data_IF_821441930750
#
_entry.id   IF_821441930750
#
_cell.length_a   1.000
_cell.length_b   1.000
_cell.length_c   1.000
_cell.angle_alpha   90.00
_cell.angle_beta   90.00
_cell.angle_gamma   90.00
#
_symmetry.space_group_name_H-M   'P 1'
#
loop_
_entity.id
_entity.type
_entity.pdbx_description
1 polymer ?
#
# COMPACT_ATOMS: atom_id res chain seq x y z
N UNK A 1 11.52 -18.55 4.29
CA UNK A 1 11.37 -17.97 3.02
C UNK A 1 11.15 -16.17 3.41
N UNK A 2 11.95 -15.50 2.61
CA UNK A 2 11.39 -14.21 2.79
C UNK A 2 10.17 -13.29 2.29
N UNK A 3 9.72 -12.85 2.76
CA UNK A 3 7.99 -12.59 2.46
C UNK A 3 8.40 -10.88 2.02
N UNK A 4 8.73 -10.16 0.78
CA UNK A 4 8.86 -9.21 0.75
C UNK A 4 7.92 -7.99 0.11
N UNK A 5 7.34 -7.34 0.72
CA UNK A 5 5.96 -6.22 -0.03
C UNK A 5 6.73 -5.02 0.20
N UNK A 6 5.57 -3.86 -0.20
CA UNK A 6 5.78 -2.86 -0.56
C UNK A 6 4.77 -1.59 0.65
N UNK A 7 5.07 -1.19 1.31
CA UNK A 7 4.59 -0.51 1.98
C UNK A 7 4.05 -0.88 3.49
N UNK A 8 3.32 0.06 4.82
CA UNK A 8 3.00 -0.49 5.76
C UNK A 8 1.37 -1.40 6.04
N UNK A 9 0.68 -1.42 5.15
CA UNK A 9 -0.46 -1.54 4.78
C UNK A 9 -0.37 -2.93 4.08
N UNK A 10 0.33 -3.17 3.30
CA UNK A 10 0.69 -4.54 3.28
C UNK A 10 1.42 -5.43 3.99
N UNK A 11 2.49 -4.79 4.45
CA UNK A 11 3.30 -5.58 5.72
C UNK A 11 2.24 -6.01 6.70
N UNK A 12 1.29 -5.02 6.93
CA UNK A 12 0.43 -5.48 8.50
C UNK A 12 -0.24 -6.43 7.82
N UNK A 13 -0.87 -6.85 6.73
CA UNK A 13 -1.56 -7.43 6.22
C UNK A 13 -0.84 -8.78 6.34
N UNK A 14 0.15 -8.82 5.48
CA UNK A 14 1.14 -10.00 5.40
C UNK A 14 1.27 -10.40 6.97
N UNK A 15 1.70 -9.77 7.81
CA UNK A 15 2.23 -9.99 9.12
C UNK A 15 1.05 -10.71 10.01
N UNK A 16 -0.36 -10.38 9.71
CA UNK A 16 -1.29 -11.17 9.99
C UNK A 16 -2.08 -12.08 9.68
N UNK A 17 -1.64 -12.35 8.62
CA UNK A 17 -2.23 -14.18 7.55
C UNK A 17 -2.08 -14.98 8.03
N UNK A 18 -0.85 -15.12 8.52
CA UNK A 18 -0.46 -16.89 9.43
C UNK A 18 -1.23 -16.64 10.47
N UNK A 19 -1.68 -16.05 11.42
CA UNK A 19 -2.65 -15.84 12.26
C UNK A 19 -4.26 -16.26 12.29
N UNK A 20 -4.54 -15.80 10.79
CA UNK A 20 -6.36 -16.56 10.44
C UNK A 20 -6.44 -17.85 10.79
N UNK A 21 -7.56 -17.96 11.76
CA UNK A 21 -7.86 -19.32 12.46
C UNK A 21 -7.86 -19.10 13.82
N UNK A 22 -6.80 -18.25 14.19
CA UNK A 22 -6.54 -17.96 15.62
C UNK A 22 -7.23 -16.81 16.52
N UNK A 23 -7.59 -16.69 17.85
CA UNK A 23 -8.45 -16.26 17.94
C UNK A 23 -7.39 -14.80 18.40
N UNK A 24 -7.31 -14.02 17.50
CA UNK A 24 -6.98 -12.80 17.57
C UNK A 24 -8.14 -11.80 17.27
N UNK A 25 -8.09 -11.34 18.72
CA UNK A 25 -8.90 -10.43 19.14
C UNK A 25 -9.23 -9.12 18.39
N UNK A 26 -10.45 -8.92 17.22
CA UNK A 26 -9.88 -7.85 16.53
C UNK A 26 -11.69 -7.34 16.70
N UNK A 27 -11.08 -5.95 17.14
CA UNK A 27 -12.59 -4.87 16.93
C UNK A 27 -13.10 -4.72 15.93
N UNK A 28 -14.57 -4.84 15.47
CA UNK A 28 -15.12 -4.79 14.33
C UNK A 28 -15.89 -3.57 14.74
N UNK A 29 -15.10 -2.64 13.96
CA UNK A 29 -15.32 -1.07 13.35
C UNK A 29 -16.58 -0.62 12.28
N UNK A 30 -17.54 -0.59 12.54
CA UNK A 30 -18.64 0.07 11.88
C UNK A 30 -19.03 1.12 11.47
N UNK A 31 -18.50 2.17 10.38
CA UNK A 31 -19.12 3.56 9.99
C UNK A 31 -19.96 3.56 9.46
N UNK A 32 -20.93 4.44 10.29
CA UNK A 32 -22.41 4.72 9.55
C UNK A 32 -22.21 5.91 9.39
N UNK A 33 -22.00 6.05 7.72
CA UNK A 33 -22.19 7.66 7.40
C UNK A 33 -23.49 8.03 6.37
N UNK A 34 -23.94 9.18 6.43
CA UNK A 34 -24.59 9.46 5.18
C UNK A 34 -24.33 10.51 4.51
N UNK A 35 -24.48 10.34 2.85
CA UNK A 35 -24.01 11.24 1.59
C UNK A 35 -24.90 12.61 1.48
N UNK A 36 -25.78 12.64 2.14
CA UNK A 36 -26.87 13.65 2.09
C UNK A 36 -25.96 14.76 3.81
N UNK A 37 -25.95 16.28 3.44
CA UNK A 37 -25.52 16.85 4.53
C UNK A 37 -26.46 16.55 5.07
N UNK A 38 -26.32 17.05 7.19
CA UNK A 38 -27.21 17.33 8.13
C UNK A 38 -27.18 18.69 7.95
N UNK A 39 -27.59 19.87 7.84
CA UNK A 39 -27.86 21.15 7.82
C UNK A 39 -28.35 21.20 9.33
N UNK A 40 -29.82 20.78 9.11
CA UNK A 40 -30.05 21.00 10.76
C UNK A 40 -29.83 20.22 11.80
N UNK A 41 -30.15 21.01 13.36
CA UNK A 41 -30.12 20.21 14.58
C UNK A 41 -31.51 19.07 14.50
N UNK A 42 -32.10 18.64 14.05
CA UNK A 42 -32.94 18.34 14.11
C UNK A 42 -32.66 16.90 13.07
N UNK A 43 -31.94 17.05 11.93
CA UNK A 43 -31.67 15.90 11.27
C UNK A 43 -30.24 15.44 11.69
N UNK A 44 -29.82 16.14 12.55
CA UNK A 44 -28.20 15.59 13.02
C UNK A 44 -28.82 14.62 14.14
N UNK A 45 -29.77 15.17 15.11
CA UNK A 45 -30.25 13.93 15.99
C UNK A 45 -31.01 12.91 15.49
N UNK A 46 -31.62 12.99 14.80
CA UNK A 46 -32.88 11.98 13.74
C UNK A 46 -31.10 10.69 13.20
N UNK A 47 -30.39 11.52 12.68
CA UNK A 47 -29.36 10.74 12.27
C UNK A 47 -28.78 9.94 13.22
N UNK A 48 -28.12 10.31 14.72
CA UNK A 48 -27.59 9.72 15.71
C UNK A 48 -28.68 8.64 16.84
N UNK A 49 -30.39 8.92 16.28
CA UNK A 49 -30.92 7.55 16.75
C UNK A 49 -30.41 6.53 15.57
N UNK A 50 -30.77 7.21 14.28
CA UNK A 50 -30.77 6.02 13.14
C UNK A 50 -29.40 5.43 13.74
N UNK A 51 -28.38 5.98 13.73
CA UNK A 51 -27.15 5.59 13.71
C UNK A 51 -26.44 4.47 15.26
N UNK A 52 -27.55 5.04 16.16
CA UNK A 52 -27.45 3.81 17.66
C UNK A 52 -28.49 3.17 17.33
N UNK A 53 -29.29 2.67 16.31
CA UNK A 53 -30.77 1.77 16.36
C UNK A 53 -30.14 0.95 15.37
N UNK A 54 -29.33 1.44 14.36
CA UNK A 54 -28.70 0.64 13.33
C UNK A 54 -27.46 -0.06 13.47
N UNK A 55 -26.75 0.61 14.37
CA UNK A 55 -24.99 0.27 14.75
C UNK A 55 -25.18 -1.14 14.89
N UNK A 56 -25.78 -2.14 15.71
CA UNK A 56 -26.07 -3.53 16.18
C UNK A 56 -26.06 -4.44 14.92
N UNK A 57 -27.00 -3.76 14.21
CA UNK A 57 -27.66 -4.66 12.84
C UNK A 57 -26.60 -5.02 11.94
N UNK A 58 -25.77 -3.52 11.83
CA UNK A 58 -24.71 -3.35 10.95
C UNK A 58 -23.43 -4.00 11.54
N UNK A 59 -23.13 -4.09 12.96
CA UNK A 59 -22.26 -5.05 13.19
C UNK A 59 -22.33 -6.38 13.86
N UNK A 60 -23.56 -6.76 13.58
CA UNK A 60 -24.21 -8.60 13.17
C UNK A 60 -23.61 -8.96 12.30
N UNK A 61 -24.18 -7.84 10.96
CA UNK A 61 -23.69 -8.41 9.81
C UNK A 61 -22.35 -8.09 9.34
N UNK A 62 -21.48 -7.36 9.26
CA UNK A 62 -20.07 -7.24 9.49
C UNK A 62 -19.31 -8.48 10.11
N UNK A 63 -19.91 -8.62 11.61
CA UNK A 63 -18.97 -9.61 12.04
C UNK A 63 -19.62 -11.06 11.32
N UNK A 64 -20.72 -11.64 10.76
CA UNK A 64 -20.59 -13.01 10.19
C UNK A 64 -20.01 -12.81 8.99
N UNK A 65 -20.16 -11.63 8.40
CA UNK A 65 -19.50 -11.53 6.79
C UNK A 65 -17.89 -11.85 7.24
N UNK A 66 -17.51 -11.18 8.39
CA UNK A 66 -16.10 -11.85 8.31
C UNK A 66 -15.65 -12.80 8.89
N UNK A 67 -16.55 -13.73 10.02
CA UNK A 67 -16.27 -15.06 9.88
C UNK A 67 -16.53 -15.87 8.75
N UNK A 68 -17.08 -15.49 7.90
CA UNK A 68 -17.44 -16.48 6.48
C UNK A 68 -15.72 -16.20 5.86
N UNK A 69 -15.72 -15.10 5.93
CA UNK A 69 -14.26 -14.78 5.12
C UNK A 69 -12.83 -15.85 6.30
N UNK A 70 -12.85 -15.45 7.26
CA UNK A 70 -11.92 -16.58 7.67
C UNK A 70 -12.14 -18.23 8.13
N UNK A 71 -13.17 -18.80 7.31
CA UNK A 71 -13.63 -19.54 7.21
C UNK A 71 -13.11 -20.03 5.73
N UNK A 72 -13.67 -19.01 4.78
CA UNK A 72 -13.25 -19.55 3.73
C UNK A 72 -11.63 -19.00 3.31
N UNK A 73 -11.05 -18.63 4.12
CA UNK A 73 -9.71 -18.16 4.22
C UNK A 73 -8.39 -19.45 3.67
N UNK A 74 -7.61 -19.02 2.64
CA UNK A 74 -6.56 -19.57 2.45
C UNK A 74 -5.68 -19.96 3.01
N UNK A 75 -4.95 -20.97 4.02
CA UNK A 75 -3.52 -20.67 4.65
C UNK A 75 -2.63 -20.23 3.83
N UNK A 76 -1.57 -19.52 4.27
CA UNK A 76 -0.71 -19.32 4.12
C UNK A 76 0.42 -19.94 4.70
N UNK A 77 2.08 -20.40 3.86
CA UNK A 77 2.78 -21.31 3.92
C UNK A 77 4.14 -20.59 5.03
N UNK A 78 4.15 -19.48 5.08
CA UNK A 78 5.28 -18.39 6.22
C UNK A 78 4.43 -17.84 7.34
N UNK A 79 5.76 -17.54 8.38
CA UNK A 79 5.58 -16.92 9.55
C UNK A 79 4.85 -15.27 9.42
N UNK A 80 5.08 -14.71 10.30
CA UNK A 80 4.92 -13.51 10.82
C UNK A 80 6.15 -12.75 10.70
N UNK A 81 7.21 -13.49 11.23
CA UNK A 81 8.32 -12.98 11.13
C UNK A 81 9.28 -13.19 9.84
N UNK A 82 8.58 -13.54 9.00
CA UNK A 82 9.38 -13.72 7.68
C UNK A 82 9.20 -12.46 6.48
N UNK A 83 7.75 -11.57 6.99
CA UNK A 83 7.50 -10.63 6.25
C UNK A 83 8.30 -9.39 6.61
N UNK A 84 8.99 -8.62 5.44
CA UNK A 84 10.12 -7.07 4.98
C UNK A 84 9.10 -6.98 4.54
N UNK A 85 9.29 -5.32 4.56
CA UNK A 85 8.81 -4.05 4.12
C UNK A 85 9.66 -3.72 3.18
N UNK A 86 9.93 -3.12 2.03
CA UNK A 86 11.29 -2.32 1.64
C UNK A 86 10.22 -0.82 1.81
N UNK A 87 11.38 -0.03 1.94
CA UNK A 87 11.10 1.73 2.23
C UNK A 87 9.72 1.55 0.77
N UNK A 88 8.70 2.23 1.34
CA UNK A 88 7.85 2.70 0.75
C UNK A 88 7.69 4.09 -0.37
N UNK A 89 6.89 4.24 -0.90
CA UNK A 89 6.93 5.22 -1.58
C UNK A 89 8.04 5.83 -2.60
N UNK A 90 8.47 4.90 -2.89
CA UNK A 90 9.79 5.06 -3.99
C UNK A 90 9.31 5.77 -5.46
N UNK A 91 8.61 6.10 -5.87
CA UNK A 91 7.44 6.61 -6.96
C UNK A 91 7.57 8.08 -6.59
N UNK A 92 7.89 8.40 -5.40
CA UNK A 92 8.01 10.13 -4.68
C UNK A 92 9.21 10.49 -4.83
N UNK A 93 9.35 12.10 -5.07
CA UNK A 93 10.95 11.94 -4.79
C UNK A 93 12.32 11.53 -5.30
N UNK A 94 13.40 12.26 -4.67
CA UNK A 94 14.88 11.23 -5.07
C UNK A 94 15.14 10.01 -4.63
N UNK A 95 15.56 9.16 -5.50
CA UNK A 95 15.84 8.15 -5.33
C UNK A 95 17.08 7.50 -5.80
N UNK A 96 18.07 8.65 -6.35
CA UNK A 96 19.44 8.50 -6.79
C UNK A 96 20.15 8.06 -5.73
N UNK A 97 21.55 7.39 -5.85
CA UNK A 97 21.98 6.09 -4.99
C UNK A 97 21.35 5.72 -3.84
N UNK A 98 21.99 5.22 -2.63
CA UNK A 98 21.62 4.36 -1.87
C UNK A 98 19.98 4.93 -1.17
N UNK A 99 19.07 4.05 -0.93
CA UNK A 99 17.82 4.07 -0.77
C UNK A 99 17.75 4.36 0.90
N UNK A 100 18.88 4.50 1.66
CA UNK A 100 18.67 4.87 2.93
C UNK A 100 19.99 5.88 2.98
N UNK A 101 19.67 6.93 2.20
CA UNK A 101 20.33 8.30 1.86
C UNK A 101 19.32 9.20 2.94
N UNK A 102 19.64 10.47 3.05
CA UNK A 102 19.29 11.70 3.74
C UNK A 102 18.16 12.15 2.86
N UNK A 103 18.50 11.98 1.77
CA UNK A 103 17.35 12.85 0.82
C UNK A 103 16.20 12.19 1.19
N UNK A 104 16.22 10.37 1.47
CA UNK A 104 14.96 10.13 1.23
C UNK A 104 14.79 9.65 2.64
N UNK A 105 15.74 10.22 3.87
CA UNK A 105 15.06 10.20 4.98
C UNK A 105 13.83 11.50 5.01
N UNK A 106 14.65 12.47 4.60
CA UNK A 106 13.66 13.82 4.06
C UNK A 106 12.15 13.93 3.59
N UNK A 107 11.92 12.81 2.56
CA UNK A 107 10.86 12.27 1.88
C UNK A 107 9.78 11.42 3.11
N UNK A 108 10.16 10.50 3.83
CA UNK A 108 10.37 9.75 4.36
C UNK A 108 9.52 10.84 5.80
N UNK A 109 10.15 11.69 6.35
CA UNK A 109 9.83 13.38 7.43
C UNK A 109 8.74 13.85 6.87
N UNK A 110 8.97 14.27 5.85
CA UNK A 110 7.65 15.15 4.68
C UNK A 110 6.65 13.99 4.96
N UNK A 111 6.49 12.55 4.54
CA UNK A 111 5.12 11.93 4.61
C UNK A 111 4.60 11.73 6.01
N UNK A 112 5.64 11.44 7.05
CA UNK A 112 5.14 11.01 8.59
C UNK A 112 4.66 12.62 9.42
N UNK A 113 5.20 13.22 9.20
CA UNK A 113 4.60 14.42 9.36
C UNK A 113 3.29 15.35 8.93
N UNK A 114 3.22 14.76 7.96
CA UNK A 114 2.01 14.63 6.80
C UNK A 114 0.58 15.16 7.63
N UNK A 115 0.07 16.29 7.64
CA UNK A 115 -1.44 15.65 8.07
C UNK A 115 -2.07 16.81 7.46
N UNK A 116 -3.43 16.89 6.72
CA UNK A 116 -4.25 17.89 6.08
C UNK A 116 -4.77 18.50 7.07
N UNK A 117 -5.43 18.23 8.52
CA UNK A 117 -5.72 18.93 9.57
C UNK A 117 -5.21 19.40 10.54
N UNK A 118 -3.64 19.36 10.65
CA UNK A 118 -2.29 19.70 11.55
C UNK A 118 -2.35 18.98 12.93
N UNK A 119 -3.39 18.29 13.37
CA UNK A 119 -4.12 17.65 14.63
C UNK A 119 -3.17 16.36 15.03
N UNK A 120 -3.18 15.35 13.74
CA UNK A 120 -2.95 14.03 13.85
C UNK A 120 -1.07 13.61 13.09
N UNK A 121 -0.61 14.45 12.44
CA UNK A 121 0.49 14.08 12.42
C UNK A 121 1.27 13.55 13.36
N UNK A 122 2.46 12.24 12.76
CA UNK A 122 3.71 11.69 13.22
C UNK A 122 4.37 13.30 13.82
N UNK A 123 5.70 13.35 14.75
CA UNK A 123 6.59 14.15 14.79
C UNK A 123 7.79 13.49 14.75
N UNK A 124 9.18 14.70 14.32
CA UNK A 124 9.97 14.30 14.11
C UNK A 124 10.72 13.22 14.70
N UNK A 125 9.85 13.08 16.41
CA UNK A 125 10.53 12.34 17.24
C UNK A 125 10.39 10.28 16.34
N UNK A 126 9.49 10.17 15.67
CA UNK A 126 9.04 9.24 14.67
C UNK A 126 9.64 8.94 13.89
N UNK A 127 9.74 9.76 13.45
CA UNK A 127 11.27 9.76 11.85
C UNK A 127 12.18 8.90 12.23
N UNK A 128 13.02 9.53 13.44
CA UNK A 128 14.42 8.38 13.15
C UNK A 128 13.75 6.63 14.08
N UNK A 129 12.85 6.36 14.27
CA UNK A 129 12.81 4.81 15.03
C UNK A 129 12.07 4.47 13.40
N UNK A 130 11.33 4.81 12.96
CA UNK A 130 11.16 4.56 11.45
C UNK A 130 11.86 4.04 10.96
N UNK A 131 12.76 5.38 10.44
CA UNK A 131 14.28 5.10 9.63
C UNK A 131 15.06 3.70 9.66
N UNK A 132 15.30 3.59 11.40
CA UNK A 132 15.99 2.66 11.89
C UNK A 132 15.51 1.48 11.92
N UNK A 133 13.87 1.19 11.96
CA UNK A 133 13.22 0.15 11.56
C UNK A 133 13.46 -0.05 9.85
N UNK A 134 13.54 0.74 9.11
CA UNK A 134 13.83 0.37 7.58
C UNK A 134 14.91 -0.20 6.73
N UNK A 135 16.00 0.62 7.83
CA UNK A 135 17.23 0.01 7.83
C UNK A 135 17.40 -1.56 8.16
N UNK A 136 16.91 -1.79 9.27
CA UNK A 136 17.13 -3.17 10.14
C UNK A 136 16.79 -4.28 9.03
N UNK A 137 15.21 -3.53 8.25
CA UNK A 137 14.30 -4.54 7.34
C UNK A 137 15.42 -4.56 6.12
N UNK A 138 15.87 -3.37 5.28
CA UNK A 138 16.49 -3.66 4.34
C UNK A 138 17.86 -4.78 4.66
N UNK A 139 18.63 -4.61 5.85
CA UNK A 139 19.89 -5.67 6.27
C UNK A 139 19.01 -6.59 6.20
N UNK A 140 18.40 -6.93 6.61
CA UNK A 140 17.39 -8.20 7.23
C UNK A 140 17.59 -9.09 5.59
N UNK A 141 16.45 -8.36 5.05
CA UNK A 141 16.52 -8.68 3.28
C UNK A 141 17.44 -9.32 2.56
N UNK A 142 18.91 -8.21 2.93
CA UNK A 142 20.44 -8.54 2.05
C UNK A 142 20.89 -9.53 2.76
N UNK A 143 20.81 -9.58 4.22
CA UNK A 143 21.70 -10.74 4.67
C UNK A 143 20.78 -11.97 4.51
N UNK A 144 19.24 -12.13 4.21
CA UNK A 144 18.58 -13.38 4.21
C UNK A 144 18.92 -13.76 2.94
N UNK A 145 18.95 -12.74 1.81
CA UNK A 145 18.90 -13.24 0.40
C UNK A 145 20.34 -13.71 0.09
N UNK A 146 21.50 -13.09 0.53
CA UNK A 146 23.18 -13.19 0.46
C UNK A 146 23.07 -14.95 0.98
N UNK A 147 22.85 -15.43 2.02
CA UNK A 147 22.67 -17.06 2.48
C UNK A 147 22.04 -17.62 1.71
N UNK A 148 21.16 -17.45 0.66
CA UNK A 148 20.39 -18.18 -0.33
C UNK A 148 19.17 -18.56 -0.36
N UNK A 149 18.36 -17.97 1.12
CA UNK A 149 17.28 -17.99 1.50
C UNK A 149 16.19 -17.08 0.32
N UNK A 150 15.05 -18.46 -0.46
CA UNK A 150 14.01 -17.85 -1.43
C UNK A 150 13.71 -16.40 -0.73
N UNK A 151 13.06 -15.38 -1.92
CA UNK A 151 12.91 -14.40 -1.34
C UNK A 151 11.24 -14.39 -2.27
N UNK A 152 10.05 -14.31 -2.08
CA UNK A 152 8.67 -14.06 -2.25
C UNK A 152 8.69 -12.37 -2.58
N UNK A 153 8.48 -12.12 -3.62
CA UNK A 153 7.50 -10.58 -3.58
C UNK A 153 6.68 -10.49 -4.14
N UNK A 154 5.99 -9.47 -3.05
CA UNK A 154 4.43 -9.26 -2.94
C UNK A 154 4.11 -7.93 -3.85
N UNK A 155 4.19 -7.66 -4.71
CA UNK A 155 3.44 -6.35 -5.21
C UNK A 155 2.48 -6.33 -6.34
N UNK A 156 1.44 -5.31 -6.50
CA UNK A 156 0.80 -4.45 -7.56
C UNK A 156 1.15 -3.71 -8.47
N UNK A 157 0.11 -3.44 -8.93
CA UNK A 157 0.19 -2.00 -10.38
C UNK A 157 0.58 -1.01 -9.99
N UNK A 158 0.53 -0.11 -8.44
CA UNK A 158 0.71 0.95 -7.91
C UNK A 158 1.83 0.99 -8.42
N UNK A 159 2.11 2.60 -8.43
CA UNK A 159 3.49 3.13 -8.99
C UNK A 159 4.49 2.82 -7.66
N UNK A 160 4.34 3.17 -6.61
CA UNK A 160 4.68 2.79 -5.24
C UNK A 160 5.41 1.31 -5.46
N UNK A 161 4.38 0.29 -5.52
CA UNK A 161 4.82 -1.00 -5.51
C UNK A 161 5.81 -1.61 -6.47
N UNK A 162 5.45 -0.91 -8.02
CA UNK A 162 6.04 -1.30 -8.63
C UNK A 162 7.66 -0.76 -9.34
N UNK A 163 7.89 0.65 -7.97
CA UNK A 163 8.98 1.48 -7.47
C UNK A 163 10.31 0.27 -6.74
N UNK A 164 9.12 -0.30 -5.57
CA UNK A 164 9.76 -1.43 -5.09
C UNK A 164 10.19 -2.49 -5.72
N UNK A 165 9.18 -2.94 -6.27
CA UNK A 165 9.82 -4.19 -7.18
C UNK A 165 11.01 -4.19 -8.16
N UNK A 166 11.57 -2.83 -8.85
CA UNK A 166 12.43 -2.28 -9.36
C UNK A 166 13.55 -2.60 -8.35
N UNK A 167 13.50 -2.20 -7.42
CA UNK A 167 14.52 -1.37 -6.44
C UNK A 167 14.87 -2.80 -5.44
N UNK A 168 14.15 -3.60 -5.79
CA UNK A 168 14.21 -4.77 -5.13
C UNK A 168 14.91 -6.14 -5.95
N UNK A 169 14.92 -5.95 -6.96
CA UNK A 169 15.76 -6.30 -8.41
C UNK A 169 16.53 -5.92 -8.17
N UNK A 170 17.66 -4.72 -8.69
CA UNK A 170 18.63 -4.25 -8.06
C UNK A 170 19.34 -4.40 -6.91
N UNK A 171 18.58 -4.81 -5.89
CA UNK A 171 19.02 -5.03 -4.60
C UNK A 171 19.52 -6.28 -4.23
N UNK A 172 19.05 -7.66 -5.12
CA UNK A 172 19.10 -8.85 -5.17
C UNK A 172 19.55 -8.44 -6.69
N UNK A 173 20.42 -8.24 -7.37
CA UNK A 173 20.49 -8.55 -8.82
C UNK A 173 21.50 -9.80 -8.56
N UNK A 174 23.11 -9.78 -7.81
CA UNK A 174 23.76 -10.48 -7.70
C UNK A 174 23.31 -11.83 -6.43
N UNK A 175 22.45 -11.31 -5.77
CA UNK A 175 22.58 -12.68 -4.76
C UNK A 175 21.59 -13.95 -4.97
N UNK A 176 23.02 -14.92 -4.38
CA UNK A 176 22.29 -16.45 -5.23
C UNK A 176 20.87 -17.19 -4.00
N UNK A 177 19.72 -15.95 -4.17
CA UNK A 177 18.46 -16.63 -3.89
C UNK A 177 17.31 -17.05 -4.79
N UNK A 178 16.63 -17.63 -4.78
CA UNK A 178 15.67 -17.73 -5.51
C UNK A 178 14.21 -17.11 -5.47
N UNK A 179 14.11 -16.17 -6.37
CA UNK A 179 12.92 -15.28 -6.13
C UNK A 179 11.80 -15.53 -7.05
N UNK A 180 10.71 -15.35 -6.56
CA UNK A 180 9.21 -15.71 -6.66
C UNK A 180 8.60 -14.41 -6.60
N UNK A 181 7.49 -14.25 -7.45
CA UNK A 181 6.34 -13.31 -7.59
C UNK A 181 5.65 -13.13 -7.12
N UNK A 182 4.72 -12.72 -6.47
CA UNK A 182 2.97 -13.14 -6.58
C UNK A 182 2.36 -11.43 -7.19
N UNK A 183 1.74 -11.46 -8.05
CA UNK A 183 0.71 -10.47 -8.82
C UNK A 183 -0.09 -11.05 -9.06
N UNK A 184 -1.76 -10.03 -7.96
CA UNK A 184 -2.77 -9.83 -8.51
C UNK A 184 -3.02 -9.99 -9.78
N UNK A 185 -4.30 -9.86 -10.27
CA UNK A 185 -4.61 -9.26 -11.22
C UNK A 185 -4.87 -7.80 -11.57
N UNK A 186 -4.57 -6.90 -12.61
CA UNK A 186 -4.58 -5.57 -12.41
C UNK A 186 -5.73 -5.35 -12.33
N UNK A 187 -7.29 -5.82 -13.33
CA UNK A 187 -8.23 -5.37 -12.79
C UNK A 187 -9.26 -7.00 -12.14
N UNK A 188 -10.12 -6.44 -11.12
CA UNK A 188 -11.18 -7.18 -10.60
C UNK A 188 -12.34 -7.07 -11.18
N UNK A 189 -12.92 -8.08 -11.13
CA UNK A 189 -14.92 -7.84 -11.17
C UNK A 189 -15.49 -8.82 -10.06
N UNK A 190 -16.25 -8.03 -9.30
CA UNK A 190 -16.51 -8.29 -8.16
C UNK A 190 -18.36 -7.42 -8.06
N UNK A 191 -19.20 -8.49 -8.09
CA UNK A 191 -20.71 -8.05 -8.58
C UNK A 191 -20.78 -6.97 -9.85
N UNK A 192 -20.54 -7.26 -10.41
CA UNK A 192 -20.79 -6.41 -11.94
C UNK A 192 -19.15 -4.76 -12.07
N UNK A 193 -18.93 -4.66 -11.12
CA UNK A 193 -18.10 -3.79 -10.66
C UNK A 193 -16.22 -4.23 -11.02
N UNK A 194 -15.63 -3.74 -12.24
CA UNK A 194 -14.30 -3.85 -12.40
C UNK A 194 -13.37 -2.40 -11.80
N UNK A 195 -13.03 -3.19 -11.02
CA UNK A 195 -11.68 -2.25 -10.36
C UNK A 195 -9.89 -2.57 -10.48
N UNK A 196 -9.40 -1.70 -10.30
CA UNK A 196 -8.05 -1.69 -10.20
C UNK A 196 -7.59 -2.86 -8.73
N UNK A 197 -7.16 -3.64 -8.76
CA UNK A 197 -6.38 -4.76 -7.80
C UNK A 197 -4.94 -3.76 -7.13
N UNK A 198 -5.57 -3.80 -5.58
CA UNK A 198 -4.19 -3.18 -5.09
C UNK A 198 -4.25 -4.28 -4.08
N UNK A 199 -2.75 -4.52 -3.43
CA UNK A 199 -2.76 -5.61 -2.15
C UNK A 199 -3.24 -4.27 -1.01
N UNK A 200 -2.77 -3.21 -0.67
CA UNK A 200 -2.79 -2.25 0.31
C UNK A 200 -4.86 -2.23 0.19
N UNK A 201 -5.38 -2.22 -0.44
CA UNK A 201 -6.88 -2.56 0.04
C UNK A 201 -7.23 -3.92 0.57
N UNK A 202 -6.33 -4.85 0.45
CA UNK A 202 -6.34 -6.42 0.92
C UNK A 202 -6.52 -6.70 2.61
N UNK A 203 -7.27 -7.54 2.75
CA UNK A 203 -7.20 -8.21 4.26
C UNK A 203 -6.60 -9.10 4.85
N UNK A 204 -6.22 -9.26 5.72
CA UNK A 204 -4.83 -10.93 6.06
C UNK A 204 -6.02 -12.39 5.51
N UNK A 205 -7.14 -12.10 5.36
CA UNK A 205 -8.32 -13.79 4.87
C UNK A 205 -8.06 -13.52 3.33
N UNK A 206 -7.52 -12.87 2.49
CA UNK A 206 -7.60 -12.63 1.04
C UNK A 206 -6.11 -13.08 0.57
N UNK A 207 -5.09 -13.16 1.83
CA UNK A 207 -3.59 -13.02 0.79
C UNK A 207 -3.14 -14.57 0.57
N UNK A 208 -3.79 -15.49 1.31
CA UNK A 208 -3.68 -16.97 0.90
C UNK A 208 -4.36 -17.17 -0.38
N UNK A 209 -5.27 -16.83 -0.57
CA UNK A 209 -5.74 -17.14 -2.00
C UNK A 209 -5.05 -16.57 -3.48
N UNK A 210 -3.80 -15.44 -3.02
CA UNK A 210 -3.36 -15.01 -4.11
C UNK A 210 -2.13 -15.77 -4.24
N UNK A 211 -1.92 -16.65 -3.35
CA UNK A 211 -0.73 -17.74 -4.02
C UNK A 211 -0.72 -18.30 -5.26
N UNK A 212 -1.87 -18.35 -5.55
CA UNK A 212 -2.11 -18.98 -7.02
C UNK A 212 -2.04 -18.09 -8.38
N UNK A 213 -1.07 -17.19 -8.30
CA UNK A 213 -0.67 -15.82 -8.84
C UNK A 213 0.70 -16.05 -8.70
N UNK A 214 1.70 -16.79 -7.82
CA UNK A 214 3.49 -17.16 -7.61
C UNK A 214 3.59 -17.04 -9.01
N UNK A 215 4.87 -17.24 -9.40
CA UNK A 215 5.66 -17.19 -10.60
C UNK A 215 6.61 -17.02 -10.38
N UNK A 216 8.01 -17.99 -10.64
CA UNK A 216 9.17 -17.59 -10.93
C UNK A 216 9.72 -16.04 -11.68
N UNK A 217 10.83 -15.27 -10.85
CA UNK A 217 11.17 -14.32 -11.32
C UNK A 217 12.47 -14.57 -11.91
N UNK A 218 12.56 -14.72 -13.09
CA UNK A 218 13.91 -15.13 -13.86
C UNK A 218 14.75 -14.44 -13.90
N UNK A 219 15.76 -14.96 -14.03
CA UNK A 219 17.21 -14.00 -13.93
C UNK A 219 17.44 -12.83 -15.02
N UNK A 220 16.62 -13.29 -16.32
CA UNK A 220 16.51 -11.99 -17.61
C UNK A 220 15.80 -11.21 -17.18
N UNK A 221 14.46 -11.64 -16.82
CA UNK A 221 13.63 -10.37 -16.21
C UNK A 221 14.27 -9.60 -14.83
N UNK A 222 14.80 -10.10 -13.78
CA UNK A 222 15.59 -9.36 -12.84
C UNK A 222 16.11 -8.82 -13.32
N UNK A 223 17.22 -8.61 -13.96
CA UNK A 223 18.24 -7.83 -14.70
C UNK A 223 17.72 -6.74 -15.19
N UNK A 224 16.70 -7.39 -16.26
CA UNK A 224 16.31 -5.92 -17.08
C UNK A 224 15.46 -5.27 -15.94
N UNK A 225 14.73 -5.43 -15.18
CA UNK A 225 13.89 -4.58 -14.06
C UNK A 225 14.92 -3.81 -13.28
N UNK A 226 16.26 -4.45 -12.58
CA UNK A 226 17.48 -3.55 -12.04
C UNK A 226 17.94 -2.79 -13.03
N UNK A 227 18.47 -2.89 -14.21
CA UNK A 227 18.47 -1.83 -15.53
C UNK A 227 17.73 -0.84 -15.61
N UNK A 228 16.17 -1.07 -15.40
CA UNK A 228 14.97 0.18 -15.73
C UNK A 228 15.64 0.49 -13.75
N UNK A 229 15.58 0.25 -12.99
CA UNK A 229 15.82 0.98 -11.30
C UNK A 229 16.76 2.19 -11.84
N UNK A 230 17.96 1.29 -12.36
CA UNK A 230 19.27 2.33 -12.13
C UNK A 230 18.86 3.41 -13.00
N UNK A 231 17.91 3.14 -14.58
CA UNK A 231 17.83 4.25 -14.91
C UNK A 231 16.82 5.50 -14.67
N UNK A 232 16.27 5.01 -14.07
CA UNK A 232 15.13 5.81 -12.96
C UNK A 232 16.11 6.57 -12.19
N UNK A 233 17.13 5.77 -11.47
CA UNK A 233 17.97 6.28 -10.60
C UNK A 233 18.71 7.85 -10.85
N UNK A 234 19.32 7.12 -12.54
CA UNK A 234 20.44 8.59 -13.32
C UNK A 234 19.26 9.85 -13.58
N UNK A 235 17.78 9.08 -14.26
CA UNK A 235 16.78 10.31 -13.87
C UNK A 235 16.45 11.02 -13.12
N UNK A 236 16.29 10.52 -11.63
CA UNK A 236 15.98 11.07 -10.10
C UNK A 236 14.77 12.09 -10.64
N UNK A 237 13.79 11.90 -11.40
CA UNK A 237 12.33 12.88 -11.73
C UNK A 237 11.94 12.58 -10.85
N UNK A 238 11.05 13.84 -9.61
CA UNK A 238 10.49 13.91 -8.99
C UNK A 238 9.20 12.94 -8.58
N UNK A 239 8.37 12.48 -9.75
CA UNK A 239 7.82 11.60 -9.28
C UNK A 239 7.62 10.40 -10.82
N UNK A 240 7.20 9.52 -10.29
CA UNK A 240 7.59 8.15 -11.18
C UNK A 240 6.17 7.55 -11.16
N UNK A 241 6.11 7.50 -12.77
CA UNK A 241 4.17 7.18 -12.95
C UNK A 241 4.18 5.62 -13.46
N UNK A 242 3.12 4.73 -13.41
CA UNK A 242 2.70 3.65 -14.56
C UNK A 242 1.81 4.09 -15.54
N UNK A 243 3.09 3.88 -16.85
CA UNK A 243 2.25 4.48 -18.50
C UNK A 243 2.14 3.28 -19.06
N UNK A 244 1.54 2.79 -19.89
CA UNK A 244 1.48 1.92 -21.13
C UNK A 244 2.15 1.08 -20.35
N UNK A 245 1.93 0.21 -19.33
CA UNK A 245 2.35 -0.79 -18.37
C UNK A 245 4.04 -0.66 -18.37
N UNK A 246 4.74 0.41 -18.21
CA UNK A 246 6.19 0.58 -18.14
C UNK A 246 5.99 1.79 -16.95
N UNK A 247 7.20 1.38 -15.84
CA UNK A 247 7.32 2.82 -14.73
C UNK A 247 8.10 3.79 -15.73
N UNK A 248 7.67 4.68 -15.57
CA UNK A 248 8.12 6.45 -15.91
C UNK A 248 8.51 7.54 -15.23
N UNK A 249 9.40 7.65 -15.41
CA UNK A 249 9.81 9.27 -14.52
C UNK A 249 9.06 10.43 -15.21
N UNK A 250 7.77 11.04 -14.38
CA UNK A 250 7.33 11.89 -14.61
C UNK A 250 7.46 13.09 -14.20
N UNK A 251 6.58 14.83 -13.83
CA UNK A 251 7.07 16.03 -13.66
C UNK A 251 6.21 15.81 -12.50
N UNK A 252 6.76 16.78 -11.53
CA UNK A 252 5.86 16.40 -10.26
C UNK A 252 4.03 16.86 -10.49
N UNK A 253 3.84 17.80 -11.48
CA UNK A 253 2.48 18.13 -11.53
C UNK A 253 1.71 17.18 -12.22
N UNK A 254 2.29 16.04 -12.46
CA UNK A 254 1.93 14.83 -13.74
C UNK A 254 0.04 14.47 -13.51
N UNK A 255 0.23 14.73 -11.96
CA UNK A 255 -1.39 14.37 -12.05
C UNK A 255 -2.49 15.50 -11.55
N UNK A 256 -2.11 16.63 -11.60
CA UNK A 256 -2.76 17.64 -10.96
C UNK A 256 -4.11 17.90 -12.08
N UNK A 257 -4.04 17.84 -13.50
CA UNK A 257 -5.11 17.85 -14.00
C UNK A 257 -6.42 17.12 -13.84
N UNK A 258 -5.70 15.23 -13.32
CA UNK A 258 -6.76 14.70 -13.12
C UNK A 258 -7.39 14.67 -11.89
N UNK A 259 -6.60 15.46 -10.54
CA UNK A 259 -6.84 15.96 -9.33
C UNK A 259 -7.94 16.65 -9.52
N UNK A 260 -7.66 18.05 -10.09
CA UNK A 260 -8.87 19.18 -10.12
C UNK A 260 -9.46 19.03 -11.21
N UNK A 261 -9.67 17.99 -11.79
CA UNK A 261 -11.50 17.53 -12.74
C UNK A 261 -11.71 16.56 -11.89
N UNK A 262 -11.49 16.56 -10.42
CA UNK A 262 -12.47 15.97 -9.31
C UNK A 262 -13.07 16.79 -8.55
N UNK A 263 -12.14 18.42 -8.32
CA UNK A 263 -12.48 19.50 -7.64
C UNK A 263 -13.78 19.98 -8.33
N UNK A 264 -15.16 20.02 -7.42
CA UNK A 264 -16.38 20.97 -7.47
C UNK A 264 -15.80 22.32 -7.58
N UNK A 265 -17.08 22.82 -8.45
CA UNK A 265 -16.80 24.40 -8.73
C UNK A 265 -16.70 25.56 -7.43
N UNK A 266 -17.46 24.38 -6.18
CA UNK A 266 -17.87 25.38 -5.14
C UNK A 266 -17.06 24.57 -4.31
N UNK A 267 -16.94 25.39 -2.75
CA UNK A 267 -15.83 24.88 -1.86
C UNK A 267 -15.97 23.57 -1.63
N UNK A 268 -15.12 22.60 -1.39
CA UNK A 268 -14.89 21.45 -0.30
C UNK A 268 -13.83 21.38 0.30
N UNK A 269 -14.53 20.85 1.27
CA UNK A 269 -13.00 20.11 2.35
C UNK A 269 -11.80 19.19 1.63
N UNK A 270 -10.70 19.84 1.54
CA UNK A 270 -9.50 18.85 1.12
C UNK A 270 -9.89 17.43 1.25
N UNK A 271 -10.05 16.83 2.48
CA UNK A 271 -9.89 15.70 3.20
C UNK A 271 -11.13 14.53 2.03
N UNK A 272 -11.98 15.76 1.85
CA UNK A 272 -13.15 15.01 0.44
C UNK A 272 -12.67 14.94 -0.56
N UNK A 273 -11.73 16.02 -1.29
CA UNK A 273 -11.50 16.27 -2.29
C UNK A 273 -10.46 14.42 -2.29
N UNK A 274 -9.41 14.71 -1.49
CA UNK A 274 -8.55 13.21 -1.07
C UNK A 274 -9.17 12.48 -1.61
N UNK A 275 -10.27 11.99 -0.72
CA UNK A 275 -10.81 11.00 -0.60
C UNK A 275 -11.68 10.57 -1.88
N UNK A 276 -12.20 11.53 -2.82
CA UNK A 276 -12.93 11.05 -4.11
C UNK A 276 -11.82 10.95 -5.30
N UNK A 277 -10.45 11.52 -4.91
CA UNK A 277 -9.66 11.08 -5.91
C UNK A 277 -9.00 9.83 -5.96
N UNK A 278 -9.08 9.39 -4.46
CA UNK A 278 -8.85 7.78 -4.15
C UNK A 278 -9.70 7.34 -4.61
N UNK A 279 -10.76 6.97 -4.12
CA UNK A 279 -11.92 6.17 -5.21
C UNK A 279 -12.46 6.00 -6.44
N UNK A 280 -11.90 7.62 -6.87
CA UNK A 280 -12.24 7.25 -8.16
C UNK A 280 -11.43 6.96 -9.46
N UNK A 281 -10.64 8.19 -8.68
CA UNK A 281 -9.38 7.69 -9.75
C UNK A 281 -8.48 6.81 -9.49
N UNK A 282 -8.36 5.99 -8.36
CA UNK A 282 -7.52 5.09 -8.53
C UNK A 282 -6.06 4.80 -9.11
N UNK A 283 -5.86 6.56 -8.51
CA UNK A 283 -4.17 6.52 -9.45
C UNK A 283 -3.06 5.52 -8.44
N UNK A 284 -3.51 4.62 -7.50
CA UNK A 284 -2.26 4.69 -6.81
C UNK A 284 -1.55 5.11 -6.36
N UNK A 285 -1.75 6.48 -5.90
CA UNK A 285 -0.72 7.68 -5.44
C UNK A 285 -1.32 7.77 -3.89
N UNK A 286 -0.20 8.57 -2.96
CA UNK A 286 -0.68 8.72 -2.17
C UNK A 286 -1.24 10.23 -1.49
N UNK A 287 -2.45 10.19 -0.31
CA UNK A 287 -2.77 10.94 -0.28
C UNK A 287 -2.22 12.75 0.50
N UNK A 288 -0.88 12.42 0.56
CA UNK A 288 -0.07 13.54 0.12
C UNK A 288 0.19 14.16 -1.38
N UNK A 289 0.26 12.82 -1.92
CA UNK A 289 0.44 13.96 -3.31
C UNK A 289 -0.73 13.97 -3.69
N UNK A 290 -1.94 14.28 -3.60
CA UNK A 290 -3.50 14.68 -3.19
C UNK A 290 -3.83 16.22 -3.12
N UNK A 291 -3.23 16.00 -1.96
CA UNK A 291 -2.78 17.54 -0.86
C UNK A 291 -2.36 18.47 -1.66
#
# INVERSE_FOLDING_TARGET
>A
MVQLCFGDSVKGTLTCAPHIGNTIGGATAVVISTDKPLDTPLQKAAFAVYRTLAAPFYKRRAQKQEARRRAEAVPVDYESNDVIALLGDLNEGPIAGHLMSEARKEVVRAWLCFSPHGDTAGTDADVEPYWQACQKDLQTLLTRAHTGEPVRIWYDHTPASLCGLHAAAALLEDAPCQITVVEPPKLETKNGVTRRATLGERGPTEMGALLQYERPLPDTDRHALAARWRSLQAENAPLRAEQNHRLTSVPAGFYDAMILSEAPANEIMVAQLIGKVLVECRLGISDQLIY
#
